data_IF_018651452085
#
_entry.id   IF_018651452085
#
_cell.length_a   1.000
_cell.length_b   1.000
_cell.length_c   1.000
_cell.angle_alpha   90.00
_cell.angle_beta   90.00
_cell.angle_gamma   90.00
#
_symmetry.space_group_name_H-M   'P 1'
#
loop_
_entity.id
_entity.type
_entity.pdbx_description
1 polymer ?
#
# COMPACT_ATOMS: atom_id res chain seq x y z
N UNK A 1 5.84 -26.44 2.70
CA UNK A 1 6.18 -25.05 2.16
C UNK A 1 4.84 -24.28 2.84
N UNK A 2 4.98 -23.01 2.88
CA UNK A 2 3.83 -21.93 3.13
C UNK A 2 4.30 -20.79 2.01
N UNK A 3 3.74 -20.58 1.00
CA UNK A 3 3.95 -19.98 0.11
C UNK A 3 3.16 -18.16 0.46
N UNK A 4 4.04 -17.36 0.37
CA UNK A 4 3.20 -15.84 1.02
C UNK A 4 3.07 -15.14 -0.46
N UNK A 5 2.24 -14.16 -0.45
CA UNK A 5 1.93 -13.24 -1.30
C UNK A 5 2.29 -12.09 -0.54
N UNK A 6 3.08 -11.79 -1.85
CA UNK A 6 3.66 -10.08 -1.32
C UNK A 6 3.06 -9.21 -2.58
N UNK A 7 2.35 -7.98 -2.58
CA UNK A 7 1.38 -7.00 -3.03
C UNK A 7 1.98 -5.80 -3.42
N UNK A 8 2.48 -5.55 -4.88
CA UNK A 8 3.37 -3.98 -4.67
C UNK A 8 2.30 -3.19 -5.28
N UNK A 9 0.83 -3.44 -5.65
CA UNK A 9 -0.22 -2.57 -6.41
C UNK A 9 -0.16 -1.06 -6.08
N UNK A 10 0.22 -0.48 -4.71
CA UNK A 10 -0.32 0.48 -4.32
C UNK A 10 1.06 1.53 -4.35
N UNK A 11 2.66 1.04 -5.02
CA UNK A 11 4.14 1.73 -5.21
C UNK A 11 4.13 1.11 -6.65
N UNK A 12 4.62 -0.15 -7.20
CA UNK A 12 4.76 0.00 -8.67
C UNK A 12 3.61 0.20 -9.41
N UNK A 13 2.48 -0.40 -8.96
CA UNK A 13 0.95 0.37 -9.61
C UNK A 13 0.98 1.77 -10.03
N UNK A 14 1.46 2.78 -8.84
CA UNK A 14 1.16 4.07 -9.30
C UNK A 14 2.41 4.67 -10.34
N UNK A 15 3.40 3.99 -10.17
CA UNK A 15 4.35 4.27 -11.08
C UNK A 15 3.95 4.04 -12.62
N UNK A 16 3.23 3.33 -12.75
CA UNK A 16 2.60 2.89 -13.87
C UNK A 16 2.07 4.53 -14.71
N UNK A 17 2.40 4.51 -16.00
CA UNK A 17 2.02 5.63 -16.59
C UNK A 17 0.60 6.45 -16.84
N UNK A 18 0.08 7.02 -16.38
CA UNK A 18 -1.47 7.15 -16.42
C UNK A 18 -2.05 7.37 -15.14
N UNK A 19 -1.03 6.52 -14.40
CA UNK A 19 -1.95 5.93 -12.82
C UNK A 19 -1.45 7.16 -11.93
N UNK A 20 -2.49 7.49 -11.09
CA UNK A 20 -2.48 8.33 -9.82
C UNK A 20 -3.13 8.22 -9.10
N UNK A 21 -2.92 7.45 -7.79
CA UNK A 21 -3.86 7.47 -6.64
C UNK A 21 -3.92 8.08 -5.55
N UNK A 22 -4.51 8.79 -5.29
CA UNK A 22 -4.94 9.96 -4.63
C UNK A 22 -4.87 8.99 -2.82
N UNK A 23 -4.34 9.50 -1.50
CA UNK A 23 -4.15 9.08 -0.13
C UNK A 23 -5.79 8.23 0.00
N UNK A 24 -6.73 8.70 -0.06
CA UNK A 24 -8.27 7.69 -0.31
C UNK A 24 -8.69 6.62 -0.73
N UNK A 25 -7.66 6.47 -2.48
CA UNK A 25 -7.74 5.60 -3.20
C UNK A 25 -6.52 4.42 -2.83
N UNK A 26 -5.42 4.76 -2.37
CA UNK A 26 -4.46 3.87 -1.53
C UNK A 26 -4.91 3.49 -0.52
N UNK A 27 -5.82 3.92 0.98
CA UNK A 27 -6.18 3.51 1.81
C UNK A 27 -7.52 2.51 1.12
N UNK A 28 -8.32 2.77 0.31
CA UNK A 28 -9.35 1.85 -0.22
C UNK A 28 -8.96 0.40 -0.74
N UNK A 29 -7.26 0.85 -1.54
CA UNK A 29 -6.73 -0.32 -2.41
C UNK A 29 -6.38 -1.53 -1.30
N UNK A 30 -5.62 -0.76 -0.06
CA UNK A 30 -4.56 -1.35 0.76
C UNK A 30 -5.63 -2.22 1.49
N UNK A 31 -7.11 -2.07 2.12
CA UNK A 31 -8.32 -2.67 2.63
C UNK A 31 -8.25 -4.11 2.10
N UNK A 32 -8.57 -3.70 0.20
CA UNK A 32 -8.92 -4.79 -0.24
C UNK A 32 -8.20 -5.53 -0.36
N UNK A 33 -6.81 -5.37 -0.51
CA UNK A 33 -5.54 -6.12 -0.69
C UNK A 33 -5.41 -6.98 0.69
N UNK A 34 -6.06 -6.81 2.06
CA UNK A 34 -5.78 -7.12 2.94
C UNK A 34 -7.04 -7.93 3.19
N UNK A 35 -8.68 -7.91 3.02
CA UNK A 35 -9.53 -8.62 2.38
C UNK A 35 -9.29 -9.56 1.82
N UNK A 36 -8.57 -10.17 0.64
CA UNK A 36 -7.70 -11.12 -0.04
C UNK A 36 -6.94 -12.22 0.56
N UNK A 37 -6.15 -11.53 1.64
CA UNK A 37 -5.49 -12.43 2.34
C UNK A 37 -4.25 -12.24 2.10
N UNK A 38 -3.73 -11.17 1.24
CA UNK A 38 -2.34 -10.99 1.46
C UNK A 38 -1.36 -10.66 2.97
N UNK A 39 0.14 -11.70 2.41
CA UNK A 39 0.66 -11.20 4.14
C UNK A 39 1.19 -10.29 3.65
N UNK A 40 1.98 -9.99 2.87
CA UNK A 40 2.03 -8.09 3.04
C UNK A 40 1.95 -7.26 2.14
N UNK A 41 1.92 -5.67 2.14
CA UNK A 41 1.59 -4.74 1.02
C UNK A 41 2.82 -3.82 1.45
N UNK A 42 3.06 -3.53 0.36
CA UNK A 42 4.45 -2.59 -0.17
C UNK A 42 3.39 -1.22 -0.45
N UNK A 43 3.42 -0.24 0.83
CA UNK A 43 2.95 1.25 0.70
C UNK A 43 3.20 2.42 0.40
N UNK A 44 4.56 2.34 -0.53
CA UNK A 44 4.97 3.16 -1.06
C UNK A 44 6.14 4.11 -0.22
N UNK A 45 6.99 4.79 -0.48
CA UNK A 45 7.84 6.06 -0.35
C UNK A 45 7.55 6.90 0.73
N UNK A 46 7.34 6.96 2.00
CA UNK A 46 7.50 8.17 2.86
C UNK A 46 7.75 9.85 2.31
N UNK A 47 9.30 9.78 2.28
CA UNK A 47 9.61 10.91 1.60
C UNK A 47 9.12 11.49 -0.18
N UNK A 48 8.24 10.77 -0.33
CA UNK A 48 7.99 11.58 -1.30
C UNK A 48 7.63 13.09 -1.41
N UNK A 49 6.48 13.11 -0.76
CA UNK A 49 4.86 14.04 -0.69
C UNK A 49 4.47 13.70 0.36
N UNK A 50 4.19 15.16 0.44
CA UNK A 50 2.58 15.03 1.62
C UNK A 50 1.74 14.34 1.41
N UNK A 51 1.18 14.11 0.34
CA UNK A 51 0.23 12.84 -0.07
C UNK A 51 0.78 11.55 -0.15
N UNK A 52 1.77 11.13 0.02
CA UNK A 52 2.07 10.16 0.18
C UNK A 52 2.42 9.29 1.91
N UNK A 53 3.16 10.62 2.68
CA UNK A 53 2.74 10.89 3.81
C UNK A 53 1.32 10.37 4.54
N UNK A 54 0.81 11.39 4.08
CA UNK A 54 -0.61 10.93 4.44
C UNK A 54 -1.31 9.92 3.65
N UNK A 55 -1.20 9.28 2.99
CA UNK A 55 -1.69 8.05 2.57
C UNK A 55 -0.89 7.04 3.42
N UNK A 56 0.49 6.40 3.57
CA UNK A 56 1.32 5.79 4.69
C UNK A 56 0.54 5.57 6.10
N UNK A 57 0.01 6.87 6.47
CA UNK A 57 -0.59 7.37 8.10
C UNK A 57 -1.84 7.20 8.13
N UNK A 58 -2.65 6.98 6.97
CA UNK A 58 -4.23 6.76 6.84
C UNK A 58 -4.26 4.37 6.69
N UNK A 59 -3.38 4.65 6.01
CA UNK A 59 -2.77 2.62 5.87
C UNK A 59 -2.63 2.20 7.52
N UNK A 60 -1.50 2.97 8.18
CA UNK A 60 -1.29 2.51 9.04
C UNK A 60 -1.82 2.31 10.22
N UNK A 61 -3.26 3.36 10.23
CA UNK A 61 -4.22 3.70 11.18
C UNK A 61 -4.84 2.53 11.07
N UNK A 62 -5.16 1.79 9.35
CA UNK A 62 -6.39 1.06 9.24
C UNK A 62 -6.38 -0.56 9.68
N UNK A 63 -5.36 -0.81 10.92
CA UNK A 63 -5.50 -2.14 11.67
C UNK A 63 -5.31 -3.12 10.50
N UNK A 64 -4.74 -3.14 9.65
CA UNK A 64 -4.75 -4.01 8.54
C UNK A 64 -3.97 -5.66 9.21
N UNK A 65 -4.65 -6.80 8.81
CA UNK A 65 -4.24 -8.12 9.08
C UNK A 65 -2.47 -8.29 7.97
N UNK A 66 -2.75 -7.34 7.30
CA UNK A 66 -1.31 -7.38 6.44
C UNK A 66 0.15 -7.14 6.93
N UNK A 67 1.23 -7.80 6.78
CA UNK A 67 2.40 -6.82 7.00
C UNK A 67 2.65 -5.37 5.99
N UNK A 68 3.06 -4.30 6.71
CA UNK A 68 3.04 -3.35 5.96
C UNK A 68 4.71 -2.69 5.66
N UNK A 69 5.20 -2.75 4.52
CA UNK A 69 6.60 -2.34 4.64
C UNK A 69 6.10 -1.05 3.62
N UNK A 70 7.61 -0.56 3.68
CA UNK A 70 7.97 0.68 3.44
C UNK A 70 9.55 0.39 2.64
N UNK A 71 9.56 1.70 1.21
CA UNK A 71 11.20 1.40 0.84
C UNK A 71 11.66 2.71 1.34
N UNK A 72 12.77 2.67 1.28
CA UNK A 72 13.79 3.52 2.09
C UNK A 72 14.37 4.31 1.17
#
# INVERSE_FOLDING_TARGET
MKVRIFDTTLRDGEQSPGVALSPENKLSIAKKLDELGVDAIETGFPVISEGEQKAIKMITQANLSAELCGLA
#
